data_IF_823818987634
#
_entry.id   IF_823818987634
#
_cell.length_a   1.000
_cell.length_b   1.000
_cell.length_c   1.000
_cell.angle_alpha   90.00
_cell.angle_beta   90.00
_cell.angle_gamma   90.00
#
_symmetry.space_group_name_H-M   'P 1'
#
loop_
_entity.id
_entity.type
_entity.pdbx_description
1 polymer ?
#
# COMPACT_ATOMS: atom_id res chain seq x y z
N UNK A 1 -16.04 1.09 -5.92
CA UNK A 1 -14.93 -0.12 -5.51
C UNK A 1 -13.63 0.38 -6.55
N UNK A 2 -12.82 0.34 -6.01
CA UNK A 2 -11.63 0.96 -7.10
C UNK A 2 -10.62 -0.37 -7.39
N UNK A 3 -9.62 -0.68 -8.61
CA UNK A 3 -9.17 -1.52 -8.89
C UNK A 3 -7.98 -1.10 -9.35
N UNK A 4 -7.94 -0.08 -9.63
CA UNK A 4 -6.31 0.65 -10.03
C UNK A 4 -6.38 2.07 -9.33
N UNK A 5 -5.20 2.57 -8.81
CA UNK A 5 -5.31 3.94 -9.02
C UNK A 5 -3.72 4.33 -9.35
N UNK A 6 -3.71 5.77 -9.61
CA UNK A 6 -2.13 6.60 -10.26
C UNK A 6 -1.37 7.11 -8.67
N UNK A 7 -0.30 7.17 -9.03
CA UNK A 7 0.82 7.67 -8.28
C UNK A 7 1.42 8.98 -8.92
N UNK A 8 1.30 10.09 -9.31
CA UNK A 8 1.62 11.65 -9.65
C UNK A 8 2.88 11.92 -8.75
N UNK A 9 4.16 11.77 -8.95
CA UNK A 9 4.95 12.25 -8.49
C UNK A 9 5.48 14.18 -8.47
N UNK A 10 4.61 14.85 -8.73
CA UNK A 10 4.11 16.34 -9.27
C UNK A 10 3.62 16.76 -7.44
N UNK A 11 2.74 15.68 -6.97
CA UNK A 11 2.31 16.20 -5.74
C UNK A 11 3.19 16.42 -4.59
N UNK A 12 3.18 17.37 -3.74
CA UNK A 12 4.63 17.59 -2.79
C UNK A 12 4.90 16.46 -1.61
N UNK A 13 3.37 16.51 -1.15
CA UNK A 13 3.55 15.79 0.55
C UNK A 13 3.77 14.11 -0.12
N UNK A 14 3.38 13.55 -0.99
CA UNK A 14 3.54 12.26 -2.00
C UNK A 14 4.82 11.97 -2.27
N UNK A 15 5.54 12.61 -2.63
CA UNK A 15 7.26 12.96 -2.85
C UNK A 15 7.89 12.63 -2.23
N UNK A 16 7.88 12.87 -0.58
CA UNK A 16 8.51 12.78 0.51
C UNK A 16 8.59 10.93 0.62
N UNK A 17 7.16 10.59 0.53
CA UNK A 17 7.29 9.52 1.24
C UNK A 17 7.85 8.36 0.30
N UNK A 18 7.72 8.98 -1.40
CA UNK A 18 8.23 7.94 -2.40
C UNK A 18 9.34 8.18 -2.45
N UNK A 19 10.00 9.11 -2.29
CA UNK A 19 11.76 9.64 -1.94
C UNK A 19 12.35 8.50 -1.21
N UNK A 20 11.88 8.80 0.45
CA UNK A 20 12.36 7.91 1.37
C UNK A 20 12.32 6.52 0.93
N UNK A 21 11.19 5.85 0.55
CA UNK A 21 11.23 4.64 0.28
C UNK A 21 11.95 3.97 -0.71
N UNK A 22 12.36 4.80 -2.08
CA UNK A 22 12.97 4.64 -2.76
C UNK A 22 14.59 4.52 -2.43
N UNK A 23 15.11 5.39 -1.76
CA UNK A 23 16.27 5.54 -1.24
C UNK A 23 16.61 4.60 -0.36
N UNK A 24 15.57 3.93 0.20
CA UNK A 24 15.83 3.06 1.58
C UNK A 24 15.90 1.51 0.57
N UNK A 25 15.17 1.30 -0.58
CA UNK A 25 14.90 0.29 -1.56
C UNK A 25 16.33 -0.13 -2.44
N UNK A 26 16.88 1.15 -3.10
CA UNK A 26 18.34 1.06 -3.69
C UNK A 26 19.33 1.08 -2.02
N UNK A 27 19.40 1.54 -1.83
CA UNK A 27 20.40 1.08 -0.28
C UNK A 27 20.15 -0.68 0.34
N UNK A 28 19.30 -1.04 -0.66
CA UNK A 28 19.29 -2.57 0.02
C UNK A 28 19.36 -3.41 -0.89
N UNK A 29 20.62 -4.74 -0.21
CA UNK A 29 21.71 -5.48 -0.79
C UNK A 29 20.59 -6.78 -1.42
N UNK A 30 18.75 -6.13 -1.26
CA UNK A 30 17.41 -6.80 -1.66
C UNK A 30 16.31 -5.96 -2.45
N UNK A 31 16.61 -4.71 -3.55
CA UNK A 31 15.98 -4.00 -3.72
C UNK A 31 14.55 -4.84 -4.44
N UNK A 32 13.69 -4.38 -4.24
CA UNK A 32 12.59 -4.75 -4.83
C UNK A 32 11.42 -4.08 -5.70
N UNK A 33 10.84 -4.98 -6.31
CA UNK A 33 10.09 -3.67 -7.52
C UNK A 33 9.39 -3.14 -7.13
N UNK A 34 9.34 -1.65 -6.71
CA UNK A 34 8.58 -1.13 -5.47
C UNK A 34 7.70 -0.15 -6.97
N UNK A 35 6.51 0.17 -6.85
CA UNK A 35 6.10 0.82 -7.91
C UNK A 35 5.70 2.12 -7.16
N UNK A 36 6.46 3.24 -7.61
CA UNK A 36 6.57 4.28 -7.03
C UNK A 36 6.03 5.61 -7.49
N UNK A 37 5.52 5.29 -9.06
CA UNK A 37 4.67 6.37 -9.82
C UNK A 37 3.97 5.58 -10.91
N UNK A 38 3.08 6.03 -11.78
CA UNK A 38 2.25 6.23 -12.57
C UNK A 38 0.86 5.01 -12.16
N UNK A 39 0.26 4.12 -13.08
CA UNK A 39 -0.60 3.10 -12.97
C UNK A 39 -0.13 2.06 -11.85
N UNK A 40 -1.32 1.83 -10.53
CA UNK A 40 -0.81 0.85 -9.96
C UNK A 40 -1.95 0.07 -9.72
N UNK A 41 -1.53 -1.49 -10.03
CA UNK A 41 -2.18 -2.65 -10.06
C UNK A 41 -2.67 -3.64 -9.04
N UNK A 42 -3.22 -4.05 -8.48
CA UNK A 42 -3.68 -4.84 -7.61
C UNK A 42 -2.62 -6.10 -7.59
N UNK A 43 -1.76 -6.21 -6.34
CA UNK A 43 -0.39 -6.88 -6.18
C UNK A 43 0.26 -6.25 -6.53
N UNK A 44 0.17 -5.35 -6.80
CA UNK A 44 2.03 -4.47 -6.88
C UNK A 44 2.14 -4.15 -5.52
N UNK A 45 3.71 -3.71 -5.42
CA UNK A 45 4.21 -3.50 -4.18
C UNK A 45 4.19 -1.94 -4.40
N UNK A 46 3.86 -1.38 -3.01
CA UNK A 46 3.58 0.28 -3.15
C UNK A 46 4.08 0.82 -2.33
N UNK A 47 4.14 1.82 -1.99
CA UNK A 47 4.25 2.56 -1.08
C UNK A 47 3.74 2.82 0.30
N UNK A 48 3.62 2.62 1.36
CA UNK A 48 2.62 3.21 2.57
C UNK A 48 3.17 3.03 3.69
N UNK A 49 1.88 4.65 4.06
CA UNK A 49 2.49 5.12 5.57
C UNK A 49 1.48 4.46 6.67
N UNK A 50 2.23 4.08 7.47
CA UNK A 50 2.25 2.83 8.70
C UNK A 50 2.36 3.78 9.96
N UNK A 51 2.46 4.84 10.00
CA UNK A 51 2.22 5.63 10.98
C UNK A 51 2.89 7.10 10.51
N UNK A 52 2.89 8.47 11.40
CA UNK A 52 3.50 9.80 11.01
C UNK A 52 5.21 9.54 10.58
N UNK A 53 5.43 9.84 9.53
CA UNK A 53 6.96 9.49 8.83
C UNK A 53 7.26 8.18 8.94
N UNK A 54 6.62 7.19 9.18
CA UNK A 54 6.94 6.06 9.32
C UNK A 54 6.25 5.16 7.36
N UNK A 55 7.18 4.83 6.68
CA UNK A 55 6.97 4.19 5.85
C UNK A 55 7.09 2.90 5.33
N UNK A 56 6.51 2.20 4.65
CA UNK A 56 6.70 0.73 4.21
C UNK A 56 6.66 0.29 2.96
N UNK A 57 7.19 -0.46 1.80
CA UNK A 57 6.67 -0.99 1.00
C UNK A 57 6.02 -2.21 1.14
N UNK A 58 4.35 -2.28 1.00
CA UNK A 58 3.32 -3.49 0.98
C UNK A 58 2.71 -3.76 -0.28
N UNK A 59 2.53 -5.01 -0.13
CA UNK A 59 1.52 -5.66 -1.49
C UNK A 59 -0.17 -5.18 -0.92
N UNK A 60 -0.39 -4.29 -2.49
CA UNK A 60 -1.08 -4.27 -2.50
C UNK A 60 -2.25 -5.38 -2.44
N UNK A 61 -2.98 -5.84 -1.86
CA UNK A 61 -4.25 -6.71 -1.30
C UNK A 61 -3.80 -8.20 -0.13
N UNK A 62 -5.05 -8.51 0.55
CA UNK A 62 -5.00 -9.53 0.89
C UNK A 62 -4.92 -10.96 0.67
N UNK A 63 -4.30 -12.14 1.12
CA UNK A 63 -4.95 -13.54 0.33
C UNK A 63 -5.75 -13.92 1.59
N UNK A 64 -6.64 -14.11 0.85
CA UNK A 64 -7.70 -15.31 1.48
C UNK A 64 -6.84 -16.71 1.26
N UNK A 65 -8.14 -17.46 2.31
CA UNK A 65 -7.44 -19.02 3.02
C UNK A 65 -7.46 -19.62 1.26
N UNK A 66 -8.44 -19.39 0.55
CA UNK A 66 -8.05 -20.56 -1.31
C UNK A 66 -7.52 -19.51 -2.17
N UNK A 67 -6.07 -18.57 -1.32
CA UNK A 67 -5.12 -17.84 -2.19
C UNK A 67 -6.14 -16.97 -3.13
N UNK A 68 -6.97 -16.50 -3.38
CA UNK A 68 -7.64 -15.39 -3.75
C UNK A 68 -7.52 -14.20 -3.40
N UNK A 69 -6.76 -13.34 -4.13
CA UNK A 69 -6.40 -11.74 -4.02
C UNK A 69 -7.93 -11.00 -3.46
N UNK A 70 -7.48 -10.24 -2.42
CA UNK A 70 -9.18 -9.20 -1.78
C UNK A 70 -8.14 -7.93 -1.50
N UNK A 71 -8.96 -7.83 -2.08
CA UNK A 71 -7.82 -5.82 -2.41
C UNK A 71 -8.86 -5.32 -1.75
N UNK A 72 -9.72 -4.84 -1.65
CA UNK A 72 -10.85 -4.21 -0.99
C UNK A 72 -11.68 -4.85 0.33
N UNK A 73 -11.84 -3.67 1.24
CA UNK A 73 -12.62 -4.28 1.88
C UNK A 73 -13.79 -3.15 2.67
N UNK A 74 -14.99 -3.71 2.67
CA UNK A 74 -16.22 -2.89 3.02
C UNK A 74 -15.86 -2.39 4.43
N UNK A 75 -16.07 -1.03 4.83
CA UNK A 75 -16.21 -0.51 5.97
C UNK A 75 -16.79 -0.54 6.94
N UNK A 76 -17.84 -1.42 6.42
CA UNK A 76 -19.56 -1.72 6.97
C UNK A 76 -19.46 -3.14 8.01
N UNK A 77 -18.26 -3.88 7.29
CA UNK A 77 -18.09 -4.88 7.62
C UNK A 77 -16.22 -5.38 7.93
N UNK A 78 -16.01 -4.61 7.99
CA UNK A 78 -14.12 -4.95 8.13
C UNK A 78 -13.17 -5.23 9.13
N UNK A 79 -14.00 -5.06 9.96
CA UNK A 79 -14.32 -5.43 11.56
C UNK A 79 -14.77 -6.49 12.08
N UNK A 80 -15.17 -7.36 11.43
CA UNK A 80 -16.07 -8.09 11.59
C UNK A 80 -15.78 -9.21 11.13
N UNK A 81 -15.16 -8.99 9.85
CA UNK A 81 -14.45 -10.09 9.00
C UNK A 81 -12.84 -10.98 9.65
N UNK A 82 -12.74 -12.06 9.73
CA UNK A 82 -11.65 -12.12 10.22
C UNK A 82 -10.55 -12.44 9.60
N UNK A 83 -9.92 -11.87 8.62
CA UNK A 83 -9.15 -11.61 7.30
C UNK A 83 -9.13 -10.44 6.99
N UNK A 84 -9.78 -9.32 7.87
CA UNK A 84 -9.48 -8.26 8.10
C UNK A 84 -9.36 -7.44 9.56
N UNK A 85 -10.05 -7.80 10.11
CA UNK A 85 -9.81 -7.69 11.92
C UNK A 85 -8.92 -6.91 12.39
N UNK A 86 -7.82 -7.92 13.03
CA UNK A 86 -6.20 -7.78 13.16
C UNK A 86 -6.13 -5.91 12.69
N UNK A 87 -5.84 -6.28 11.04
CA UNK A 87 -5.24 -5.86 10.34
C UNK A 87 -5.89 -4.02 10.55
N UNK A 88 -7.31 -3.97 10.76
CA UNK A 88 -7.96 -2.73 10.86
C UNK A 88 -8.02 -2.27 12.63
N UNK A 89 -7.67 -3.00 13.40
CA UNK A 89 -7.06 -2.70 14.68
C UNK A 89 -6.07 -1.87 14.70
N UNK A 90 -4.27 -2.55 14.41
CA UNK A 90 -3.48 -2.64 14.89
C UNK A 90 -2.12 -2.21 13.89
N UNK A 91 -3.03 -2.65 12.38
CA UNK A 91 -1.89 -2.46 11.44
C UNK A 91 -2.68 -1.47 9.99
N UNK A 92 -3.30 -0.05 10.39
CA UNK A 92 -3.82 0.33 9.42
C UNK A 92 -2.42 1.32 9.10
N UNK A 93 -3.03 1.92 7.61
CA UNK A 93 -2.08 2.19 6.70
C UNK A 93 -2.65 3.00 5.70
N UNK A 94 -2.05 4.17 5.24
CA UNK A 94 -2.40 4.59 4.14
C UNK A 94 -1.70 4.58 2.72
N UNK A 95 -2.53 4.34 1.89
CA UNK A 95 -1.82 4.11 0.58
C UNK A 95 -1.98 5.69 -0.43
N UNK A 96 -0.67 6.15 -0.36
CA UNK A 96 -0.73 7.25 -0.90
C UNK A 96 -1.23 7.16 -2.96
N UNK A 97 -2.12 8.04 -3.34
CA UNK A 97 -2.90 8.29 -4.30
C UNK A 97 -2.73 9.17 -4.67
N UNK A 98 -2.88 9.72 -6.49
CA UNK A 98 -3.17 10.82 -6.80
C UNK A 98 -4.75 11.29 -7.36
N UNK A 99 -4.85 10.09 -7.81
CA UNK A 99 -6.76 9.31 -8.48
C UNK A 99 -6.98 8.01 -8.58
#
# INVERSE_FOLDING_TARGET
MCGRYFIDLAQGELLDIVRELERQNQASPYPLPLKTHGEVFPSDLVPAQTGPGQYQAMQWGFRAFDNRLIINARSETALDKPLFREAMQDRRCLLPASG
#
